data_IF_054363899971
#
_entry.id   IF_054363899971
#
_cell.length_a   1.000
_cell.length_b   1.000
_cell.length_c   1.000
_cell.angle_alpha   90.00
_cell.angle_beta   90.00
_cell.angle_gamma   90.00
#
_symmetry.space_group_name_H-M   'P 1'
#
loop_
_entity.id
_entity.type
_entity.pdbx_description
1 polymer ?
#
# COMPACT_ATOMS: atom_id res chain seq x y z
N UNK A 1 -27.60 -13.54 -13.45
CA UNK A 1 -26.11 -13.64 -13.98
C UNK A 1 -24.89 -13.60 -13.16
N UNK A 2 -24.37 -14.60 -13.29
CA UNK A 2 -22.88 -14.36 -12.72
C UNK A 2 -21.67 -13.10 -13.04
N UNK A 3 -21.30 -12.26 -12.10
CA UNK A 3 -20.56 -11.47 -12.51
C UNK A 3 -19.14 -11.75 -13.12
N UNK A 4 -18.59 -11.71 -14.57
CA UNK A 4 -17.39 -12.17 -14.91
C UNK A 4 -16.21 -11.80 -13.86
N UNK A 5 -15.21 -12.53 -13.24
CA UNK A 5 -14.33 -12.23 -12.71
C UNK A 5 -13.11 -11.56 -14.13
N UNK A 6 -12.92 -11.49 -15.28
CA UNK A 6 -12.39 -11.12 -16.19
C UNK A 6 -11.89 -9.67 -16.23
N UNK A 7 -10.74 -9.30 -15.88
CA UNK A 7 -10.27 -8.26 -15.49
C UNK A 7 -10.61 -7.44 -17.35
N UNK A 8 -10.88 -6.08 -16.93
CA UNK A 8 -11.47 -5.01 -18.24
C UNK A 8 -10.09 -4.96 -19.20
N UNK A 9 -9.57 -4.78 -20.13
CA UNK A 9 -8.88 -4.45 -21.15
C UNK A 9 -8.53 -2.86 -20.72
N UNK A 10 -7.37 -2.63 -20.93
CA UNK A 10 -7.14 -1.22 -21.02
C UNK A 10 -6.37 -1.13 -22.29
N UNK A 11 -7.31 0.13 -22.69
CA UNK A 11 -7.26 0.56 -23.81
C UNK A 11 -6.30 1.39 -24.25
N UNK A 12 -6.23 2.39 -23.31
CA UNK A 12 -4.95 3.38 -22.88
C UNK A 12 -5.20 3.87 -21.39
N UNK A 13 -4.10 4.45 -21.63
CA UNK A 13 -3.58 5.13 -20.30
C UNK A 13 -2.99 6.38 -20.24
N UNK A 14 -3.22 7.58 -19.22
CA UNK A 14 -2.98 9.15 -19.51
C UNK A 14 -2.53 9.23 -18.14
N UNK A 15 -1.73 10.68 -18.15
CA UNK A 15 -1.22 11.40 -16.62
C UNK A 15 -2.12 12.05 -16.83
N UNK A 16 -3.00 12.64 -16.33
CA UNK A 16 -4.33 13.59 -16.29
C UNK A 16 -3.87 14.58 -15.18
N UNK A 17 -3.05 14.57 -13.78
CA UNK A 17 -2.44 15.20 -13.35
C UNK A 17 -1.41 15.03 -12.26
N UNK A 18 -0.56 15.59 -12.18
CA UNK A 18 0.92 14.81 -11.29
C UNK A 18 0.92 16.33 -10.00
N UNK A 19 1.22 15.95 -9.12
CA UNK A 19 1.90 16.49 -8.08
C UNK A 19 3.51 16.26 -7.59
N UNK A 20 4.16 16.74 -6.26
CA UNK A 20 5.01 16.63 -5.68
C UNK A 20 5.02 14.70 -5.36
N UNK A 21 3.81 14.33 -4.80
CA UNK A 21 3.85 13.28 -4.09
C UNK A 21 2.73 12.64 -4.98
N UNK A 22 1.59 12.64 -5.53
CA UNK A 22 0.38 12.14 -6.22
C UNK A 22 0.92 12.09 -8.16
N UNK A 23 0.75 10.88 -8.23
CA UNK A 23 0.24 10.92 -10.16
C UNK A 23 -1.33 10.15 -10.53
N UNK A 24 -2.15 10.62 -10.86
CA UNK A 24 -3.14 10.27 -11.14
C UNK A 24 -3.09 10.09 -12.51
N UNK A 25 -3.70 8.95 -13.18
CA UNK A 25 -3.72 8.52 -14.35
C UNK A 25 -5.46 7.89 -14.70
N UNK A 26 -5.94 8.57 -15.90
CA UNK A 26 -6.81 8.19 -16.49
C UNK A 26 -6.78 6.51 -17.38
N UNK A 27 -7.74 5.90 -17.01
CA UNK A 27 -7.67 4.24 -17.90
C UNK A 27 -9.32 4.53 -18.41
N UNK A 28 -8.42 4.35 -20.29
CA UNK A 28 -9.93 3.63 -20.86
C UNK A 28 -9.97 2.62 -20.90
N UNK A 29 -11.25 1.69 -20.30
CA UNK A 29 -11.24 0.32 -19.95
C UNK A 29 -12.35 -0.72 -21.22
N UNK A 30 -12.48 -1.55 -21.65
CA UNK A 30 -13.24 -2.02 -22.16
C UNK A 30 -13.62 -3.63 -21.35
N UNK A 31 -15.02 -3.28 -21.13
CA UNK A 31 -15.27 -5.08 -20.16
C UNK A 31 -15.47 -5.74 -20.96
N UNK A 32 -15.56 -6.87 -19.93
CA UNK A 32 -15.95 -8.31 -21.10
C UNK A 32 -17.63 -8.27 -21.57
N UNK A 33 -18.29 -7.81 -21.29
CA UNK A 33 -20.04 -7.31 -22.04
C UNK A 33 -19.88 -6.26 -23.02
N UNK A 34 -18.36 -5.82 -23.18
CA UNK A 34 -18.10 -4.03 -24.46
C UNK A 34 -18.46 -3.26 -24.02
N UNK A 35 -19.14 -3.08 -22.78
CA UNK A 35 -19.22 -1.32 -21.88
C UNK A 35 -18.07 -1.17 -21.51
N UNK A 36 -17.51 -0.03 -21.97
CA UNK A 36 -16.20 1.16 -22.17
C UNK A 36 -16.68 2.11 -21.15
N UNK A 37 -15.58 2.57 -20.15
CA UNK A 37 -15.41 3.17 -19.37
C UNK A 37 -14.07 3.93 -19.17
N UNK A 38 -14.19 5.35 -18.45
CA UNK A 38 -12.87 5.83 -17.97
C UNK A 38 -12.94 6.08 -16.65
N UNK A 39 -11.86 4.98 -15.84
CA UNK A 39 -11.20 5.44 -14.70
C UNK A 39 -10.34 6.13 -14.54
N UNK A 40 -10.32 6.92 -13.27
CA UNK A 40 -9.03 7.30 -12.29
C UNK A 40 -8.61 6.64 -11.59
N UNK A 41 -7.12 6.63 -11.26
CA UNK A 41 -6.59 5.89 -10.17
C UNK A 41 -5.60 6.71 -9.82
N UNK A 42 -5.16 6.69 -8.57
CA UNK A 42 -3.91 6.94 -7.74
C UNK A 42 -2.76 6.50 -7.99
N UNK A 43 -1.83 6.38 -8.67
CA UNK A 43 -0.55 5.36 -8.80
C UNK A 43 0.57 4.94 -7.30
N UNK A 44 0.16 3.95 -6.82
CA UNK A 44 1.11 3.73 -5.52
C UNK A 44 2.42 3.69 -6.41
N UNK A 45 3.04 3.52 -5.33
CA UNK A 45 4.66 2.81 -5.38
C UNK A 45 4.72 1.74 -6.10
N UNK A 46 5.88 1.46 -6.85
CA UNK A 46 5.95 0.58 -7.53
C UNK A 46 6.66 -0.53 -6.65
N UNK A 47 6.94 -0.54 -4.85
CA UNK A 47 7.31 -1.56 -4.64
C UNK A 47 6.03 -1.55 -3.50
N UNK A 48 5.16 -1.07 -3.44
CA UNK A 48 4.39 -1.13 -2.15
C UNK A 48 4.88 -0.29 -0.97
N UNK A 49 3.91 -0.97 0.15
CA UNK A 49 4.57 -0.61 1.35
C UNK A 49 4.34 -1.82 2.22
N UNK A 50 5.39 -1.87 3.64
CA UNK A 50 4.99 -2.91 4.65
C UNK A 50 4.41 -2.53 5.86
N UNK A 51 3.51 -3.45 6.57
CA UNK A 51 3.05 -3.13 7.49
C UNK A 51 3.19 -4.03 8.56
N UNK A 52 3.50 -3.92 9.76
CA UNK A 52 4.05 -4.79 10.60
C UNK A 52 3.35 -5.01 12.09
N UNK A 53 2.99 -6.69 12.09
CA UNK A 53 2.01 -6.72 13.84
C UNK A 53 2.94 -7.45 14.10
N UNK A 54 3.78 -6.48 15.07
CA UNK A 54 5.00 -6.71 16.23
C UNK A 54 4.27 -7.49 17.73
N UNK A 55 4.73 -8.99 17.27
CA UNK A 55 4.18 -9.50 18.74
C UNK A 55 5.68 -9.37 19.76
N UNK A 56 5.40 -9.30 20.90
CA UNK A 56 6.44 -9.03 22.01
C UNK A 56 6.01 -10.05 22.90
N UNK A 57 4.58 -10.72 22.82
CA UNK A 57 4.26 -12.32 23.64
C UNK A 57 2.91 -12.52 22.53
N UNK A 58 2.27 -13.63 22.66
CA UNK A 58 1.22 -14.25 22.46
C UNK A 58 -0.13 -13.18 22.75
N UNK A 59 -0.39 -12.31 23.49
CA UNK A 59 -1.42 -11.40 23.57
C UNK A 59 -1.57 -10.28 23.64
N UNK A 60 -0.37 -9.57 22.72
CA UNK A 60 0.21 -7.85 23.04
C UNK A 60 0.73 -7.91 21.24
N UNK A 61 0.10 -6.54 21.13
CA UNK A 61 0.90 -5.65 19.85
C UNK A 61 1.69 -4.57 20.06
N UNK A 62 2.43 -4.09 19.31
CA UNK A 62 3.02 -2.96 19.40
C UNK A 62 2.06 -1.58 18.59
N UNK A 63 1.53 -1.04 18.92
CA UNK A 63 1.40 0.26 17.89
C UNK A 63 1.78 1.54 18.15
N UNK A 64 1.75 1.87 17.18
CA UNK A 64 2.46 3.84 17.19
C UNK A 64 0.96 4.51 16.80
N UNK A 65 1.64 6.01 17.69
CA UNK A 65 0.37 6.67 17.39
C UNK A 65 1.29 8.15 16.28
N UNK A 66 1.28 7.91 15.54
CA UNK A 66 1.23 8.80 14.01
C UNK A 66 0.64 9.87 13.63
N UNK A 67 0.52 11.30 13.42
CA UNK A 67 0.04 12.37 12.93
C UNK A 67 -0.31 12.03 10.91
N UNK A 68 -1.63 11.56 11.04
CA UNK A 68 -2.27 11.55 9.25
C UNK A 68 -2.31 12.99 9.49
N UNK A 69 -1.96 13.34 8.26
CA UNK A 69 -2.04 14.74 7.86
C UNK A 69 -3.11 15.41 6.66
N UNK A 70 -3.70 13.86 6.46
CA UNK A 70 -5.31 13.51 5.46
C UNK A 70 -6.41 13.67 6.43
N UNK A 71 -6.37 13.46 7.93
CA UNK A 71 -7.34 13.69 8.67
C UNK A 71 -7.17 14.45 9.76
N UNK A 72 -6.06 14.80 10.11
CA UNK A 72 -5.62 16.15 11.08
C UNK A 72 -5.31 15.49 12.28
N UNK A 73 -5.68 14.06 12.36
CA UNK A 73 -5.65 13.74 13.66
C UNK A 73 -3.91 12.81 14.14
N UNK A 74 -3.85 12.29 15.06
CA UNK A 74 -3.23 11.28 15.58
C UNK A 74 -3.94 9.90 15.60
N UNK A 75 -3.22 9.21 14.43
CA UNK A 75 -4.16 7.80 14.76
C UNK A 75 -3.24 6.74 15.44
N UNK A 76 -4.18 5.55 15.82
CA UNK A 76 -3.34 4.10 16.66
C UNK A 76 -3.41 3.33 15.36
N UNK A 77 -2.12 3.16 15.33
CA UNK A 77 -2.19 1.88 14.34
C UNK A 77 -0.95 0.98 14.19
N UNK A 78 -0.35 0.06 13.11
CA UNK A 78 0.75 -0.95 13.48
C UNK A 78 1.66 0.28 12.52
N UNK A 79 2.53 -0.24 12.99
CA UNK A 79 4.20 0.33 12.07
C UNK A 79 3.83 -0.05 10.69
N UNK A 80 4.25 0.98 10.15
CA UNK A 80 4.44 0.48 8.16
C UNK A 80 5.51 1.41 7.76
N UNK A 81 5.81 0.99 6.26
CA UNK A 81 6.82 2.02 5.64
C UNK A 81 6.72 1.29 4.37
N UNK A 82 7.46 2.48 3.90
CA UNK A 82 7.66 1.70 2.23
C UNK A 82 8.78 1.37 1.77
N UNK A 83 8.38 -0.20 0.57
CA UNK A 83 9.70 -0.59 0.22
C UNK A 83 10.81 0.57 -0.31
N UNK A 84 11.90 0.25 0.10
CA UNK A 84 13.17 1.34 -0.49
C UNK A 84 14.08 0.43 -1.36
N UNK A 85 14.49 1.12 -2.70
CA UNK A 85 15.00 0.06 -4.06
C UNK A 85 14.52 -0.96 -3.88
N UNK A 86 16.00 -2.09 -3.99
CA UNK A 86 15.40 -3.21 -4.63
C UNK A 86 15.11 -4.31 -3.16
N UNK A 87 15.17 -3.43 -1.73
CA UNK A 87 15.30 -4.68 -0.50
C UNK A 87 14.03 -5.60 -0.65
N UNK A 88 13.71 -6.58 -0.18
CA UNK A 88 12.94 -7.75 0.21
C UNK A 88 11.96 -7.36 1.28
N UNK A 89 10.95 -7.29 1.27
CA UNK A 89 9.71 -7.31 2.00
C UNK A 89 9.93 -7.76 3.07
N UNK A 90 10.52 -8.56 3.89
CA UNK A 90 10.85 -8.72 4.96
C UNK A 90 11.95 -7.71 5.47
N UNK A 91 12.85 -7.45 4.68
CA UNK A 91 13.84 -6.73 5.27
C UNK A 91 13.52 -5.42 5.79
N UNK A 92 12.47 -4.41 4.35
CA UNK A 92 11.59 -3.32 4.91
C UNK A 92 11.17 -3.35 6.21
N UNK A 93 10.29 -5.15 6.53
CA UNK A 93 9.50 -5.16 7.74
C UNK A 93 10.54 -4.54 8.74
N UNK A 94 11.85 -5.45 9.09
CA UNK A 94 12.83 -5.38 10.07
C UNK A 94 13.22 -3.84 10.45
N UNK A 95 13.50 -3.43 9.58
CA UNK A 95 14.13 -1.59 9.49
C UNK A 95 12.91 -1.01 9.59
N UNK A 96 11.66 -0.98 9.56
CA UNK A 96 10.79 -0.07 10.05
C UNK A 96 10.65 -0.30 11.16
N UNK A 97 10.41 -1.79 11.46
CA UNK A 97 10.44 -2.01 12.97
C UNK A 97 11.30 -1.37 14.06
N UNK A 98 12.58 -1.23 13.40
CA UNK A 98 13.81 -0.77 13.86
C UNK A 98 13.26 0.70 14.44
N UNK A 99 12.89 1.23 13.01
CA UNK A 99 13.05 3.14 12.99
C UNK A 99 11.70 3.31 14.03
N UNK A 100 10.71 2.59 13.63
CA UNK A 100 9.67 3.25 14.78
C UNK A 100 9.24 3.00 15.81
N UNK A 101 9.69 1.79 16.37
CA UNK A 101 9.36 0.58 17.75
C UNK A 101 10.98 0.59 18.38
N UNK A 102 12.01 0.72 17.75
CA UNK A 102 13.09 0.56 18.75
C UNK A 102 13.74 -0.61 18.67
N UNK A 103 12.54 -1.86 18.09
CA UNK A 103 13.23 -3.12 18.34
C UNK A 103 13.47 -3.76 16.98
N UNK A 104 14.20 -5.23 16.87
CA UNK A 104 14.06 -5.96 16.12
C UNK A 104 13.26 -7.46 16.57
N UNK A 105 12.94 -8.24 14.85
CA UNK A 105 12.14 -9.06 15.33
C UNK A 105 13.66 -10.47 15.61
N UNK A 106 12.83 -11.52 16.12
CA UNK A 106 13.51 -12.82 16.07
C UNK A 106 13.21 -14.05 14.77
N UNK A 107 11.68 -13.59 14.38
CA UNK A 107 11.28 -14.48 13.42
C UNK A 107 9.91 -13.13 12.81
N UNK A 108 10.25 -12.98 11.63
CA UNK A 108 9.41 -12.14 10.78
C UNK A 108 9.04 -13.21 9.59
N UNK A 109 7.70 -13.43 9.39
CA UNK A 109 6.69 -14.38 8.49
C UNK A 109 6.30 -13.50 7.37
N UNK A 110 6.71 -13.20 6.33
CA UNK A 110 5.66 -12.72 5.38
C UNK A 110 4.39 -13.74 5.08
N UNK A 111 2.78 -12.40 4.68
CA UNK A 111 1.91 -13.32 4.45
C UNK A 111 1.40 -13.24 2.93
#
# INVERSE_FOLDING_TARGET
>A
MSASTHKPRVLNTEVIARSRLFRIEALDLRFTNGVEARYERIVGSARGGVLIVAMPDPGHVFLIREYAAGTDRYELGFPKGRIEGDEPEVAAGERELMEEVGYGARRLDYL
#
